data_IF_874886270808
#
_entry.id   IF_874886270808
#
_cell.length_a   1.000
_cell.length_b   1.000
_cell.length_c   1.000
_cell.angle_alpha   90.00
_cell.angle_beta   90.00
_cell.angle_gamma   90.00
#
_symmetry.space_group_name_H-M   'P 1'
#
loop_
_entity.id
_entity.type
_entity.pdbx_description
1 polymer ?
#
# COMPACT_ATOMS: atom_id res chain seq x y z
N UNK A 1 10.70 -10.41 -6.24
CA UNK A 1 9.81 -9.92 -5.59
C UNK A 1 9.86 -9.88 -3.82
N UNK A 2 10.08 -11.06 -3.38
CA UNK A 2 10.17 -11.11 -1.95
C UNK A 2 11.32 -9.91 -1.11
N UNK A 3 12.24 -9.79 -1.78
CA UNK A 3 13.38 -9.10 -1.48
C UNK A 3 12.72 -7.41 -1.62
N UNK A 4 11.49 -7.01 -2.26
CA UNK A 4 10.60 -6.07 -2.45
C UNK A 4 10.24 -5.63 -1.21
N UNK A 5 9.54 -6.63 -1.40
CA UNK A 5 8.55 -6.35 0.21
C UNK A 5 9.25 -6.14 1.40
N UNK A 6 10.57 -7.20 1.67
CA UNK A 6 11.63 -7.17 2.64
C UNK A 6 12.10 -5.62 2.71
N UNK A 7 12.42 -4.89 1.49
CA UNK A 7 13.26 -3.99 1.44
C UNK A 7 12.11 -2.78 2.33
N UNK A 8 10.97 -2.83 1.70
CA UNK A 8 9.54 -1.79 2.58
C UNK A 8 9.26 -2.07 4.03
N UNK A 9 9.81 -3.33 4.70
CA UNK A 9 9.61 -3.33 5.97
C UNK A 9 10.73 -2.71 7.11
N UNK A 10 10.54 -2.22 8.30
CA UNK A 10 11.75 -1.82 9.55
C UNK A 10 12.30 -3.24 9.23
N UNK A 11 11.78 -4.00 9.98
CA UNK A 11 12.33 -4.89 10.53
C UNK A 11 13.13 -6.18 9.11
N UNK A 12 14.22 -5.86 9.18
CA UNK A 12 14.37 -6.79 7.84
C UNK A 12 15.90 -7.13 8.26
N UNK A 13 16.60 -7.95 7.79
CA UNK A 13 17.94 -8.35 8.28
C UNK A 13 19.06 -6.99 7.55
N UNK A 14 20.14 -7.26 8.56
CA UNK A 14 20.88 -5.99 8.16
C UNK A 14 21.29 -6.15 6.57
N UNK A 15 21.53 -5.10 5.52
CA UNK A 15 22.25 -5.31 4.73
C UNK A 15 23.34 -3.79 5.19
N UNK A 16 24.71 -4.09 4.81
CA UNK A 16 26.00 -3.85 4.57
C UNK A 16 26.47 -3.17 3.63
N UNK A 17 26.94 -1.62 3.89
CA UNK A 17 27.71 -0.89 2.96
C UNK A 17 28.91 -1.80 1.87
N UNK A 18 29.53 -1.49 0.72
CA UNK A 18 29.86 -2.01 0.20
C UNK A 18 31.51 -2.62 0.76
N UNK A 19 31.86 -1.65 1.90
CA UNK A 19 32.87 -1.64 2.43
C UNK A 19 32.81 -2.68 3.79
N UNK A 20 31.83 -2.79 4.23
CA UNK A 20 31.44 -4.01 5.73
C UNK A 20 31.29 -3.08 6.89
N UNK A 21 31.32 -1.57 6.54
CA UNK A 21 31.34 -0.95 7.64
C UNK A 21 29.98 -0.05 8.42
N UNK A 22 28.81 0.18 7.60
CA UNK A 22 27.77 0.69 8.32
C UNK A 22 26.55 -0.26 7.99
N UNK A 23 25.74 -0.78 8.24
CA UNK A 23 23.71 -1.14 7.97
C UNK A 23 23.73 0.03 7.77
N UNK A 24 22.84 -0.36 6.52
CA UNK A 24 22.26 0.72 5.55
C UNK A 24 20.67 0.59 5.90
N UNK A 25 20.52 2.28 6.45
CA UNK A 25 19.02 2.20 7.24
C UNK A 25 18.73 1.18 8.09
N UNK A 26 19.50 1.10 9.29
CA UNK A 26 19.31 0.48 10.25
C UNK A 26 18.02 0.57 10.83
N UNK A 27 16.83 -0.60 11.08
CA UNK A 27 15.93 0.10 11.84
C UNK A 27 14.73 0.59 11.05
N UNK A 28 14.86 0.70 9.41
CA UNK A 28 14.18 1.50 8.64
C UNK A 28 14.08 0.62 7.10
N UNK A 29 12.70 0.93 6.63
CA UNK A 29 12.75 0.66 5.34
C UNK A 29 13.51 1.29 4.13
N UNK A 30 14.09 0.73 3.23
CA UNK A 30 14.25 1.20 2.10
C UNK A 30 13.29 1.01 1.00
N UNK A 31 12.97 2.40 0.39
CA UNK A 31 11.40 2.37 -0.17
C UNK A 31 11.88 1.69 -1.29
N UNK A 32 11.09 0.74 -1.80
CA UNK A 32 11.37 0.41 -2.66
C UNK A 32 10.05 0.36 -3.60
N UNK A 33 10.09 0.09 -4.81
CA UNK A 33 8.83 0.23 -5.73
C UNK A 33 8.54 -0.79 -6.81
N UNK A 34 7.83 -1.65 -7.16
CA UNK A 34 7.61 -2.40 -7.72
C UNK A 34 7.92 -2.07 -9.71
N UNK A 35 8.03 -2.72 -10.62
CA UNK A 35 7.59 -1.87 -11.63
C UNK A 35 8.53 -0.82 -12.64
N UNK A 36 9.27 -0.33 -11.51
CA UNK A 36 9.99 0.78 -11.99
C UNK A 36 8.86 1.67 -12.28
N UNK A 37 8.15 1.70 -11.56
CA UNK A 37 6.90 2.89 -11.32
C UNK A 37 7.46 4.18 -11.04
N UNK A 38 7.70 5.26 -11.17
CA UNK A 38 8.56 6.35 -10.36
C UNK A 38 7.92 6.50 -9.58
N UNK A 39 6.32 7.17 -10.41
CA UNK A 39 5.41 8.00 -9.78
C UNK A 39 5.14 7.55 -8.00
N UNK A 40 4.90 5.52 -8.07
CA UNK A 40 4.73 5.09 -6.63
C UNK A 40 5.85 5.37 -6.21
N UNK A 41 7.39 5.42 -6.13
CA UNK A 41 8.75 5.90 -6.13
C UNK A 41 8.67 7.03 -5.33
N UNK A 42 8.39 7.87 -6.10
CA UNK A 42 7.80 9.24 -5.04
C UNK A 42 6.92 9.52 -4.04
N UNK A 43 6.18 9.45 -4.68
CA UNK A 43 4.81 8.82 -3.28
C UNK A 43 5.49 8.17 -1.89
N UNK A 44 5.84 6.88 -2.26
CA UNK A 44 6.70 5.80 -0.62
C UNK A 44 7.79 6.48 -0.60
N UNK A 45 8.53 7.62 -0.92
CA UNK A 45 9.57 8.08 -0.31
C UNK A 45 8.93 9.51 0.66
N UNK A 46 7.70 10.01 -0.27
CA UNK A 46 7.10 11.61 0.47
C UNK A 46 6.18 10.69 2.10
N UNK A 47 5.64 9.29 1.55
CA UNK A 47 5.03 8.87 2.99
C UNK A 47 5.65 8.72 3.86
N UNK A 48 6.95 7.90 3.62
CA UNK A 48 7.72 7.62 4.49
C UNK A 48 8.34 8.96 5.30
N UNK A 49 9.07 9.58 4.92
CA UNK A 49 9.54 11.13 5.42
C UNK A 49 8.05 11.53 6.06
N UNK A 50 6.96 11.61 5.91
CA UNK A 50 6.17 12.24 6.84
C UNK A 50 5.26 11.37 7.83
N UNK A 51 5.48 9.93 7.37
CA UNK A 51 5.12 9.16 8.82
C UNK A 51 6.51 8.83 9.65
N UNK A 52 7.73 9.16 9.10
CA UNK A 52 8.71 9.30 10.57
C UNK A 52 8.70 10.43 10.91
N UNK A 53 8.29 11.75 10.66
CA UNK A 53 8.39 13.10 11.11
C UNK A 53 7.22 13.11 12.10
N UNK A 54 5.84 12.11 11.38
CA UNK A 54 4.61 12.27 12.54
C UNK A 54 4.81 10.68 13.56
N UNK A 55 5.99 10.21 13.94
CA UNK A 55 5.72 8.85 14.35
C UNK A 55 4.72 8.40 14.66
N UNK A 56 4.58 7.71 13.09
CA UNK A 56 3.93 6.89 12.77
C UNK A 56 4.98 5.55 11.42
N UNK A 57 3.86 4.49 11.60
CA UNK A 57 4.43 3.32 10.53
C UNK A 57 5.12 3.73 9.46
N UNK A 58 5.71 3.35 9.21
CA UNK A 58 7.20 3.78 7.97
C UNK A 58 6.53 3.06 6.77
N UNK A 59 6.45 1.87 6.89
CA UNK A 59 6.19 0.58 6.29
C UNK A 59 4.95 0.66 5.19
N UNK A 60 5.16 0.87 4.08
CA UNK A 60 4.00 1.55 2.93
C UNK A 60 4.62 0.61 1.66
N UNK A 61 3.90 0.29 0.44
CA UNK A 61 4.00 -0.55 -0.44
C UNK A 61 2.71 -0.18 -1.65
N UNK A 62 2.91 0.06 -2.72
CA UNK A 62 2.12 -0.05 -3.91
C UNK A 62 1.25 -1.36 -4.01
N UNK A 63 -0.06 -0.97 -4.21
CA UNK A 63 -0.78 -2.27 -4.71
C UNK A 63 -1.26 -2.37 -6.38
N UNK A 64 -1.86 -3.17 -6.73
CA UNK A 64 -3.06 -3.12 -7.95
C UNK A 64 -4.08 -3.06 -7.21
N UNK A 65 -4.78 -1.85 -8.11
CA UNK A 65 -6.36 -1.98 -7.95
C UNK A 65 -6.52 -2.74 -8.81
N UNK A 66 -7.13 -4.19 -8.35
CA UNK A 66 -7.44 -5.52 -9.26
C UNK A 66 -8.60 -5.56 -9.50
N UNK A 67 -9.77 -5.66 -8.44
CA UNK A 67 -10.95 -5.35 -8.95
C UNK A 67 -12.05 -5.18 -7.13
N UNK A 68 -13.21 -5.32 -7.04
CA UNK A 68 -14.12 -5.17 -5.93
C UNK A 68 -15.47 -6.13 -6.10
N UNK A 69 -15.85 -5.90 -4.91
CA UNK A 69 -17.26 -6.48 -4.44
C UNK A 69 -18.08 -5.99 -3.12
N UNK A 70 -19.40 -5.96 -3.29
CA UNK A 70 -19.73 -5.62 -1.92
C UNK A 70 -19.77 -6.90 -1.40
N UNK A 71 -19.43 -6.53 0.08
CA UNK A 71 -19.46 -7.31 1.23
C UNK A 71 -20.33 -6.24 2.33
N UNK A 72 -21.81 -7.18 2.90
CA UNK A 72 -22.11 -6.55 3.82
C UNK A 72 -22.92 -5.41 3.98
N UNK A 73 -22.84 -4.73 2.42
CA UNK A 73 -23.81 -3.24 2.05
C UNK A 73 -22.30 -2.39 1.83
N UNK A 74 -20.77 -2.71 1.93
CA UNK A 74 -19.51 -1.70 1.94
C UNK A 74 -18.90 -2.14 0.67
N UNK A 75 -18.51 -1.58 -0.45
CA UNK A 75 -17.70 -2.13 -1.64
C UNK A 75 -16.31 -2.04 -1.05
N UNK A 76 -15.81 -3.64 -1.06
CA UNK A 76 -14.20 -4.20 -0.63
C UNK A 76 -13.74 -4.49 -1.95
N UNK A 77 -12.98 -3.49 -2.08
CA UNK A 77 -11.41 -3.21 -3.68
C UNK A 77 -10.38 -4.67 -2.80
N UNK A 78 -9.92 -5.14 -3.72
CA UNK A 78 -8.42 -6.22 -3.39
C UNK A 78 -7.62 -5.20 -3.86
N UNK A 79 -6.81 -5.04 -3.03
CA UNK A 79 -5.69 -3.95 -3.63
C UNK A 79 -4.81 -5.33 -3.55
N UNK A 80 -4.18 -5.91 -4.49
CA UNK A 80 -3.17 -6.22 -4.70
C UNK A 80 -1.83 -6.90 -5.67
N UNK A 81 -0.64 -6.81 -4.72
CA UNK A 81 0.43 -6.18 -5.67
C UNK A 81 0.86 -7.67 -6.31
N UNK A 82 1.49 -7.28 -7.03
CA UNK A 82 2.05 -8.31 -8.46
C UNK A 82 3.10 -9.15 -7.89
N UNK A 83 3.67 -9.57 -6.66
CA UNK A 83 4.68 -10.04 -5.90
C UNK A 83 4.87 -10.04 -4.46
N UNK A 84 5.26 -8.88 -3.67
CA UNK A 84 5.59 -8.84 -2.31
C UNK A 84 4.73 -7.72 -1.59
N UNK A 85 4.10 -7.07 -1.01
CA UNK A 85 3.87 -6.64 0.40
C UNK A 85 5.10 -6.70 1.63
N UNK A 86 5.58 -5.04 2.46
CA UNK A 86 6.25 -5.64 3.61
C UNK A 86 5.42 -6.65 4.88
N UNK A 87 6.20 -7.07 5.52
CA UNK A 87 5.40 -7.99 6.54
C UNK A 87 4.80 -6.94 7.77
N UNK A 88 4.63 -6.09 7.92
CA UNK A 88 4.37 -5.14 8.56
C UNK A 88 2.99 -5.02 8.76
N UNK A 89 2.45 -5.25 7.00
CA UNK A 89 1.04 -4.96 6.79
C UNK A 89 0.74 -6.30 6.75
N UNK A 90 1.00 -7.74 7.16
CA UNK A 90 0.30 -8.56 7.51
C UNK A 90 -0.36 -9.52 8.31
N UNK A 91 -1.39 -9.41 8.88
CA UNK A 91 -1.84 -10.43 9.95
C UNK A 91 -0.77 -11.14 10.29
N UNK A 92 -0.09 -11.27 11.85
CA UNK A 92 1.01 -11.53 12.12
C UNK A 92 2.89 -11.49 11.65
N UNK A 93 2.39 -10.50 10.93
CA UNK A 93 3.88 -10.17 10.71
C UNK A 93 4.52 -11.12 9.79
N UNK A 94 5.93 -11.44 9.59
CA UNK A 94 6.69 -12.17 9.35
C UNK A 94 6.41 -13.65 9.44
N UNK A 95 5.40 -13.89 10.87
CA UNK A 95 4.79 -15.71 10.70
C UNK A 95 3.38 -15.23 10.29
N UNK A 96 2.71 -14.76 9.88
CA UNK A 96 1.81 -14.75 8.60
C UNK A 96 2.45 -14.58 7.14
N UNK A 97 3.75 -14.24 7.13
CA UNK A 97 4.10 -14.04 5.67
C UNK A 97 4.59 -15.87 4.74
N UNK A 98 4.06 -15.83 3.47
CA UNK A 98 4.53 -17.14 2.99
C UNK A 98 5.18 -16.80 1.80
N UNK A 99 5.87 -17.40 1.56
CA UNK A 99 7.06 -17.81 0.25
C UNK A 99 6.43 -18.32 -0.87
N UNK A 100 5.57 -18.14 -1.83
CA UNK A 100 5.36 -18.39 -3.03
C UNK A 100 6.16 -18.84 -4.29
N UNK A 101 6.37 -19.91 -5.02
CA UNK A 101 7.14 -19.48 -6.03
C UNK A 101 6.30 -18.63 -6.94
N UNK A 102 6.78 -17.59 -7.63
CA UNK A 102 6.10 -16.94 -8.93
C UNK A 102 5.12 -17.50 -9.90
N UNK A 103 3.72 -17.62 -10.64
CA UNK A 103 3.19 -17.86 -11.55
C UNK A 103 4.60 -17.90 -12.71
N UNK A 104 4.53 -19.37 -13.12
CA UNK A 104 5.60 -19.52 -14.11
C UNK A 104 5.07 -18.63 -15.80
N UNK A 105 3.73 -18.32 -15.75
CA UNK A 105 3.01 -17.98 -16.91
C UNK A 105 3.60 -16.32 -17.06
N UNK A 106 4.07 -15.71 -15.48
CA UNK A 106 4.36 -14.32 -15.33
C UNK A 106 6.06 -14.18 -15.54
N UNK A 107 6.52 -15.34 -14.77
CA UNK A 107 7.55 -15.29 -14.21
C UNK A 107 8.14 -16.90 -14.17
N UNK A 108 8.79 -16.87 -15.78
CA UNK A 108 9.38 -18.79 -16.23
C UNK A 108 9.90 -19.22 -15.52
N UNK A 109 11.39 -17.95 -15.12
CA UNK A 109 12.53 -17.91 -13.88
C UNK A 109 13.05 -18.42 -13.02
N UNK A 110 11.64 -18.20 -12.08
CA UNK A 110 11.56 -17.95 -11.07
C UNK A 110 10.96 -16.75 -10.36
N UNK A 111 11.59 -16.49 -9.13
CA UNK A 111 10.81 -15.62 -8.02
C UNK A 111 10.18 -16.39 -6.98
N UNK A 112 10.44 -15.64 -5.62
CA UNK A 112 9.53 -15.85 -4.43
C UNK A 112 8.71 -15.16 -4.14
N UNK A 113 7.66 -14.76 -4.29
CA UNK A 113 6.45 -14.03 -3.56
C UNK A 113 6.97 -13.44 -2.22
N UNK A 114 6.50 -12.50 -1.78
CA UNK A 114 6.32 -12.53 -0.47
C UNK A 114 4.81 -12.16 0.02
N UNK A 115 4.11 -13.44 0.14
CA UNK A 115 2.95 -13.46 0.29
C UNK A 115 2.33 -13.12 1.85
N UNK A 116 0.74 -12.67 2.07
CA UNK A 116 0.26 -12.77 3.62
C UNK A 116 -1.11 -11.48 3.00
N UNK A 117 -1.78 -11.93 4.22
CA UNK A 117 -3.25 -11.51 3.94
C UNK A 117 -3.02 -10.06 5.15
N UNK A 118 -3.38 -9.13 4.52
CA UNK A 118 -3.20 -7.71 5.09
C UNK A 118 -3.91 -7.46 6.48
N UNK A 119 -3.46 -7.04 7.56
CA UNK A 119 -3.78 -6.71 8.60
C UNK A 119 -5.15 -5.74 8.84
N UNK A 120 -6.47 -5.98 9.45
CA UNK A 120 -6.93 -4.54 9.47
C UNK A 120 -6.83 -3.47 10.25
N UNK A 121 -6.79 -2.28 10.05
CA UNK A 121 -6.34 -1.15 10.33
C UNK A 121 -6.39 0.52 9.52
N UNK A 122 -6.35 0.94 9.80
CA UNK A 122 -6.71 2.45 9.63
C UNK A 122 -5.39 2.87 8.23
N UNK A 123 -5.53 3.19 7.25
CA UNK A 123 -4.97 3.62 6.11
C UNK A 123 -5.44 5.13 5.53
N UNK A 124 -3.69 5.32 5.22
CA UNK A 124 -4.27 6.21 4.08
C UNK A 124 -3.92 5.89 2.87
N UNK A 125 -3.93 6.26 1.30
CA UNK A 125 -3.86 5.81 0.09
C UNK A 125 -3.54 7.08 -0.54
N UNK A 126 -2.57 6.96 -2.02
CA UNK A 126 -2.54 8.00 -2.48
C UNK A 126 -1.98 7.31 -3.72
N UNK A 127 -2.11 8.21 -5.02
CA UNK A 127 -1.46 7.95 -6.62
C UNK A 127 -0.67 9.56 -6.57
N UNK A 128 0.01 9.56 -6.83
CA UNK A 128 0.96 10.37 -7.84
C UNK A 128 0.85 9.97 -9.39
N UNK A 129 0.69 10.89 -9.96
CA UNK A 129 0.83 10.56 -11.75
C UNK A 129 0.99 12.36 -12.04
N UNK A 130 1.67 11.97 -13.59
CA UNK A 130 1.91 13.03 -15.01
C UNK A 130 0.37 13.60 -15.56
N UNK A 131 -0.06 14.52 -15.55
CA UNK A 131 -0.65 14.59 -16.54
C UNK A 131 -0.85 16.06 -16.94
N UNK A 132 -0.75 16.81 -18.36
CA UNK A 132 -0.23 17.79 -18.82
C UNK A 132 0.91 18.88 -18.03
N UNK A 133 2.02 17.93 -18.50
CA UNK A 133 3.36 17.97 -18.06
C UNK A 133 3.53 18.34 -16.53
N UNK A 134 2.29 18.38 -15.85
CA UNK A 134 2.52 18.27 -14.03
C UNK A 134 2.19 17.05 -13.32
N UNK A 135 3.03 17.25 -11.73
CA UNK A 135 2.62 16.31 -11.13
C UNK A 135 1.20 16.36 -10.55
N UNK A 136 0.88 15.45 -10.69
CA UNK A 136 -0.89 15.33 -9.52
C UNK A 136 -0.33 14.69 -8.44
N UNK A 137 -1.48 14.84 -6.97
CA UNK A 137 -1.65 13.87 -6.71
C UNK A 137 -2.94 13.39 -6.04
N UNK A 138 -3.44 12.40 -6.19
CA UNK A 138 -4.46 11.84 -5.86
C UNK A 138 -4.25 11.32 -3.87
N UNK A 139 -5.35 11.55 -2.90
CA UNK A 139 -4.71 10.96 -1.48
C UNK A 139 -6.17 10.87 -0.86
N UNK A 140 -6.55 10.20 -0.16
CA UNK A 140 -7.50 9.50 0.52
C UNK A 140 -7.61 8.99 1.99
N UNK A 141 -8.48 8.68 2.60
CA UNK A 141 -8.56 7.99 3.95
C UNK A 141 -9.36 6.22 3.43
N UNK A 142 -8.98 5.44 3.97
CA UNK A 142 -9.62 4.20 4.43
C UNK A 142 -9.48 3.08 5.56
N UNK A 143 -9.81 2.11 5.19
CA UNK A 143 -9.46 1.01 6.27
C UNK A 143 -8.86 -0.63 5.40
N UNK A 144 -8.09 -1.29 5.93
CA UNK A 144 -8.22 -2.55 5.58
C UNK A 144 -9.09 -3.50 6.67
N UNK A 145 -9.74 -4.27 5.95
CA UNK A 145 -10.67 -4.94 6.40
C UNK A 145 -9.96 -6.18 6.87
N UNK A 146 -10.64 -7.10 7.87
CA UNK A 146 -10.47 -8.64 7.85
C UNK A 146 -11.56 -9.37 7.27
N UNK A 147 -11.49 -10.41 6.09
CA UNK A 147 -12.53 -10.89 5.82
C UNK A 147 -12.29 -12.35 6.21
N UNK A 148 -13.98 -13.28 6.17
CA UNK A 148 -13.61 -14.62 6.35
C UNK A 148 -12.68 -15.59 5.36
N UNK A 149 -12.02 -16.60 6.11
CA UNK A 149 -11.08 -17.62 5.14
C UNK A 149 -11.79 -17.41 3.85
N UNK A 150 -13.17 -18.44 4.11
CA UNK A 150 -13.52 -18.67 2.50
C UNK A 150 -13.70 -17.51 1.50
N UNK A 151 -13.98 -16.69 1.84
CA UNK A 151 -14.65 -15.15 0.87
C UNK A 151 -12.56 -14.76 0.89
N UNK A 152 -11.94 -14.78 2.03
CA UNK A 152 -10.57 -14.63 1.00
C UNK A 152 -9.37 -15.12 0.51
N UNK A 153 -10.03 -16.66 0.28
CA UNK A 153 -9.52 -17.65 -0.64
C UNK A 153 -10.36 -17.30 -1.99
N UNK A 154 -11.63 -17.12 -1.95
CA UNK A 154 -12.68 -16.79 -3.31
C UNK A 154 -12.02 -15.81 -3.87
N UNK A 155 -11.61 -14.81 -3.04
CA UNK A 155 -10.88 -13.20 -3.80
C UNK A 155 -9.67 -13.50 -4.53
N UNK A 156 -8.85 -14.19 -3.28
CA UNK A 156 -7.09 -14.80 -4.24
C UNK A 156 -7.51 -15.75 -5.55
N UNK A 157 -8.07 -16.71 -5.45
CA UNK A 157 -8.66 -17.11 -7.10
C UNK A 157 -8.98 -16.74 -7.59
N UNK A 158 -9.80 -15.83 -7.77
CA UNK A 158 -9.98 -14.86 -8.82
C UNK A 158 -9.23 -13.94 -9.07
N UNK A 159 -8.08 -14.22 -8.84
CA UNK A 159 -6.80 -12.92 -9.56
C UNK A 159 -5.53 -14.33 -9.14
N UNK A 160 -4.54 -13.99 -8.43
CA UNK A 160 -3.53 -15.23 -8.08
C UNK A 160 -3.21 -14.70 -6.62
N UNK A 161 -3.47 -16.54 -6.16
CA UNK A 161 -3.41 -16.53 -5.01
C UNK A 161 -2.27 -16.36 -4.05
N UNK A 162 -0.79 -16.91 -4.83
CA UNK A 162 0.13 -16.39 -4.48
C UNK A 162 0.71 -15.17 -4.37
N UNK A 163 -0.06 -14.00 -4.31
CA UNK A 163 0.46 -12.67 -4.36
C UNK A 163 -0.27 -12.11 -3.07
N UNK A 164 0.36 -11.09 -2.41
CA UNK A 164 -0.31 -10.89 -0.98
C UNK A 164 -1.98 -9.74 -1.34
N UNK A 165 -2.67 -9.99 -0.23
CA UNK A 165 -3.80 -9.52 -0.31
C UNK A 165 -4.30 -8.53 0.30
N UNK A 166 -4.84 -7.28 0.12
CA UNK A 166 -5.22 -6.48 1.39
C UNK A 166 -6.90 -6.09 0.68
N UNK A 167 -8.13 -6.39 1.49
CA UNK A 167 -9.52 -6.14 1.56
C UNK A 167 -9.70 -4.86 1.72
N UNK A 168 -10.10 -3.62 0.61
CA UNK A 168 -9.27 -2.20 1.41
C UNK A 168 -11.00 -1.66 0.92
N UNK A 169 -11.36 -0.92 2.05
CA UNK A 169 -12.93 0.19 1.93
C UNK A 169 -11.88 1.83 2.02
N UNK A 170 -12.42 2.40 0.76
CA UNK A 170 -11.81 3.61 0.58
C UNK A 170 -13.03 4.77 0.95
N UNK A 171 -13.11 5.61 2.16
CA UNK A 171 -14.05 6.36 2.78
C UNK A 171 -14.54 7.69 1.75
N UNK A 172 -15.78 7.77 1.36
CA UNK A 172 -16.29 8.56 0.70
C UNK A 172 -16.39 8.82 -0.71
N UNK A 173 -15.66 7.95 -1.08
CA UNK A 173 -15.30 7.51 -2.68
C UNK A 173 -16.17 5.97 -3.40
N UNK A 174 -17.27 6.01 -4.18
CA UNK A 174 -18.16 4.88 -4.92
C UNK A 174 -16.71 4.70 -6.17
N UNK A 175 -16.75 3.33 -5.96
CA UNK A 175 -16.26 2.22 -7.07
C UNK A 175 -16.36 3.13 -8.52
N UNK A 176 -17.39 3.85 -8.90
CA UNK A 176 -17.40 4.23 -10.29
C UNK A 176 -16.65 5.58 -10.08
N UNK A 177 -16.81 6.58 -9.00
CA UNK A 177 -15.90 7.90 -8.94
C UNK A 177 -14.07 7.36 -8.81
N UNK A 178 -14.36 6.24 -8.02
CA UNK A 178 -12.36 5.59 -8.45
C UNK A 178 -11.94 5.60 -9.10
N UNK A 179 -12.63 4.55 -10.25
CA UNK A 179 -12.82 4.23 -11.29
C UNK A 179 -12.47 4.84 -12.89
N UNK A 180 -13.30 6.37 -12.75
CA UNK A 180 -13.07 7.10 -13.49
C UNK A 180 -12.14 8.42 -13.36
N UNK A 181 -11.65 8.03 -11.92
CA UNK A 181 -10.58 9.43 -12.10
C UNK A 181 -9.13 9.03 -11.61
N UNK A 182 -8.91 7.87 -11.16
CA UNK A 182 -7.90 6.97 -10.42
C UNK A 182 -6.95 6.82 -12.10
N UNK A 183 -5.80 7.32 -12.35
CA UNK A 183 -4.96 7.78 -13.32
C UNK A 183 -3.78 6.37 -13.70
N UNK A 184 -3.98 5.37 -12.61
CA UNK A 184 -3.11 4.54 -12.31
C UNK A 184 -3.99 2.65 -12.34
N UNK A 185 -2.77 1.49 -12.63
CA UNK A 185 -3.30 0.44 -12.15
C UNK A 185 -2.67 0.56 -10.73
N UNK A 186 -1.71 1.03 -10.19
CA UNK A 186 -1.37 0.85 -8.68
C UNK A 186 -1.89 2.22 -8.26
N UNK A 187 -1.90 2.01 -6.56
CA UNK A 187 -2.09 2.75 -5.30
C UNK A 187 -1.26 2.88 -4.63
N UNK A 188 -0.92 3.44 -3.69
CA UNK A 188 0.14 3.55 -2.72
C UNK A 188 -0.44 3.44 -1.19
N UNK A 189 -0.53 2.45 -0.49
CA UNK A 189 -0.96 1.98 0.85
C UNK A 189 -0.10 2.36 2.13
N UNK A 190 -0.29 3.34 2.87
CA UNK A 190 0.62 2.91 4.10
C UNK A 190 -0.90 3.16 5.90
N UNK A 191 -0.21 2.11 6.26
CA UNK A 191 -0.98 2.09 7.92
C UNK A 191 -0.68 3.34 9.06
N UNK A 192 -1.44 3.64 9.72
CA UNK A 192 -1.42 4.93 10.78
C UNK A 192 -1.97 4.69 12.29
N UNK A 193 -1.92 4.58 13.30
CA UNK A 193 -1.85 4.35 14.57
C UNK A 193 -3.54 4.18 14.78
N UNK A 194 -4.26 5.21 14.40
CA UNK A 194 -5.49 5.74 14.48
C UNK A 194 -6.12 6.15 13.54
N UNK A 195 -7.59 6.23 13.65
CA UNK A 195 -8.44 7.46 12.77
C UNK A 195 -7.18 8.96 12.91
N UNK A 196 -7.36 9.36 13.65
CA UNK A 196 -7.27 10.80 14.01
C UNK A 196 -5.59 11.22 13.49
N UNK A 197 -4.74 9.84 13.56
CA UNK A 197 -3.17 10.21 13.37
C UNK A 197 -3.09 9.88 11.80
N UNK A 198 -4.02 8.87 11.33
CA UNK A 198 -4.00 8.71 9.52
C UNK A 198 -4.67 10.03 9.26
N UNK A 199 -5.56 10.93 9.28
CA UNK A 199 -5.99 11.93 9.11
C UNK A 199 -4.58 13.44 9.13
N UNK A 200 -3.73 12.98 10.28
CA UNK A 200 -2.58 14.26 10.47
C UNK A 200 -1.76 13.73 9.04
N UNK A 201 -1.54 12.47 9.25
CA UNK A 201 -0.62 11.69 8.22
C UNK A 201 -1.22 12.16 6.30
N UNK A 202 -2.35 12.09 5.70
CA UNK A 202 -2.90 12.38 4.95
C UNK A 202 -2.85 13.61 4.66
N UNK A 203 -3.19 14.92 5.35
CA UNK A 203 -3.28 16.40 5.41
C UNK A 203 -1.43 16.65 5.44
N UNK A 204 -0.83 16.09 6.55
CA UNK A 204 0.89 16.42 6.32
C UNK A 204 1.70 15.98 4.86
N UNK A 205 0.75 14.69 4.63
CA UNK A 205 1.33 14.76 3.21
C UNK A 205 0.61 14.85 2.00
N UNK A 206 -0.39 15.65 2.01
CA UNK A 206 -0.89 16.49 0.65
C UNK A 206 -0.54 17.71 1.03
N UNK A 207 -0.42 18.49 2.10
CA UNK A 207 0.66 19.63 2.36
C UNK A 207 2.17 19.36 2.14
N UNK A 208 2.55 18.75 1.85
CA UNK A 208 4.16 18.51 1.66
C UNK A 208 4.20 18.45 0.12
N UNK A 209 3.19 17.82 -0.65
CA UNK A 209 3.10 17.66 -1.69
C UNK A 209 2.83 19.06 -2.43
N UNK A 210 1.84 19.40 -2.03
CA UNK A 210 1.35 20.88 -2.69
C UNK A 210 2.57 22.42 -2.38
N UNK A 211 3.26 21.93 -1.36
CA UNK A 211 4.44 22.44 -1.04
C UNK A 211 5.61 22.52 -2.15
N UNK A 212 5.80 20.69 -2.74
CA UNK A 212 6.63 20.87 -3.86
C UNK A 212 6.35 21.54 -5.46
N UNK A 213 4.77 21.77 -5.44
CA UNK A 213 4.27 22.31 -6.28
C UNK A 213 3.27 21.37 -7.06
N UNK A 214 3.17 20.07 -6.71
CA UNK A 214 2.18 19.30 -6.84
C UNK A 214 0.62 19.74 -7.42
N UNK A 215 -0.56 19.21 -8.11
CA UNK A 215 -1.51 19.66 -8.08
C UNK A 215 -2.16 18.96 -6.94
N UNK A 216 -2.79 18.98 -5.72
CA UNK A 216 -3.48 17.59 -5.05
C UNK A 216 -4.78 17.94 -5.01
N UNK A 217 -5.46 16.43 -4.88
CA UNK A 217 -6.94 16.50 -4.48
C UNK A 217 -7.20 15.68 -2.97
N UNK A 218 -7.77 16.01 -2.58
CA UNK A 218 -8.28 15.18 -1.22
C UNK A 218 -9.78 14.34 -2.03
N UNK A 219 -9.82 13.38 -1.65
CA UNK A 219 -10.67 12.36 -2.33
C UNK A 219 -11.38 11.80 -0.93
N UNK A 220 -12.82 11.27 -1.18
CA UNK A 220 -13.50 11.22 -0.32
C UNK A 220 -13.80 11.72 1.00
N UNK A 221 -14.07 11.06 2.13
CA UNK A 221 -14.15 11.59 3.59
C UNK A 221 -13.06 11.29 4.37
N UNK A 222 -12.99 11.84 6.12
CA UNK A 222 -11.94 11.63 6.76
C UNK A 222 -12.37 10.10 7.47
N UNK A 223 -13.41 9.66 7.55
CA UNK A 223 -13.92 8.60 8.46
C UNK A 223 -15.23 7.66 7.46
N UNK A 224 -15.11 6.26 7.96
CA UNK A 224 -15.82 5.39 7.65
C UNK A 224 -17.63 6.03 7.83
N UNK A 225 -17.91 6.17 6.51
CA UNK A 225 -19.30 6.86 6.53
C UNK A 225 -20.48 5.80 7.06
N UNK A 226 -19.89 4.63 6.90
CA UNK A 226 -20.93 3.53 7.31
C UNK A 226 -20.86 3.29 9.03
N UNK A 227 -20.41 3.95 9.28
CA UNK A 227 -19.53 4.13 11.35
C UNK A 227 -18.94 5.46 11.27
N UNK A 228 -19.95 6.74 11.90
CA UNK A 228 -19.76 7.72 12.11
C UNK A 228 -19.21 7.36 12.99
N UNK A 229 -18.05 8.21 13.62
CA UNK A 229 -17.30 8.43 14.63
C UNK A 229 -18.02 9.61 15.69
#
# INVERSE_FOLDING_TARGET
>A
DLVEGMLNNSDRPPVRSRDGKRVLHDGKPLVHFNEVDECAGLDGIMTRRVHEALGQPVESTLHDVRWGALHEGEFVWVFLISGAAPPAHFTGGWKGAHGFRQPAMYFPKGGSTLHGISRPGEIIWSRVFVKGDRLHMDIGRGKAIELPEEETRARLEGTTPQWPIMHAVIYGVSRDQFMARHQANHVQVAYADSPGKADACLFAKASFARSLGMTVTLCGELSDPSNPS
#
